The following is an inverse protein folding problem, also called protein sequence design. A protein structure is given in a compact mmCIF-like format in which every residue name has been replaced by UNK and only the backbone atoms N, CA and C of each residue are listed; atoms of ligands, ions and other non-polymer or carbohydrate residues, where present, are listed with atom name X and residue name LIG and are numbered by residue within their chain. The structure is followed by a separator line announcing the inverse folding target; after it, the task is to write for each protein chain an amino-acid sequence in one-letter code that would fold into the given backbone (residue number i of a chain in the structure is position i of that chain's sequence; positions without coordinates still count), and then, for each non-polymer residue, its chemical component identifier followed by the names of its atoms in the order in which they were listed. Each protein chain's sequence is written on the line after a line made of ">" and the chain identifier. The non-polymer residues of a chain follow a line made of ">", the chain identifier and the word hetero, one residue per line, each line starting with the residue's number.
data_IF_347152961585
#
_entry.id   IF_347152961585
#
_cell.length_a   1.000
_cell.length_b   1.000
_cell.length_c   1.000
_cell.angle_alpha   90.00
_cell.angle_beta   90.00
_cell.angle_gamma   90.00
#
_symmetry.space_group_name_H-M   'P 1'
#
loop_
_entity.id
_entity.type
_entity.pdbx_description
1 polymer ?
#
# COMPACT_ATOMS: atom_id res chain seq x y z
N UNK A 1 -1.54 25.37 -23.65
CA UNK A 1 -2.14 24.91 -22.27
C UNK A 1 -2.46 26.13 -21.85
N UNK A 2 -3.47 25.85 -21.42
CA UNK A 2 -3.91 26.84 -19.96
C UNK A 2 -3.03 27.06 -18.84
N UNK A 3 -2.76 27.98 -18.25
CA UNK A 3 -2.20 27.62 -16.93
C UNK A 3 -2.97 27.12 -15.84
N UNK A 4 -4.50 27.24 -16.11
CA UNK A 4 -5.19 26.80 -14.86
C UNK A 4 -5.10 24.91 -15.03
N UNK A 5 -5.33 24.78 -16.24
CA UNK A 5 -5.07 22.73 -16.60
C UNK A 5 -4.00 22.40 -16.03
N UNK A 6 -2.78 23.15 -16.64
CA UNK A 6 -1.25 22.74 -16.37
C UNK A 6 -1.78 22.54 -14.41
N UNK A 7 -1.42 23.48 -13.68
CA UNK A 7 -1.71 23.77 -11.93
C UNK A 7 -2.75 22.22 -10.96
N UNK A 8 -3.75 22.36 -12.12
CA UNK A 8 -4.85 21.02 -12.41
C UNK A 8 -4.12 19.67 -12.27
N UNK A 9 -3.56 19.16 -13.15
CA UNK A 9 -2.79 18.53 -13.69
C UNK A 9 -1.27 18.19 -13.03
N UNK A 10 -0.75 19.26 -12.30
CA UNK A 10 -0.03 19.21 -11.21
C UNK A 10 -0.49 18.78 -10.24
N UNK A 11 -1.03 19.33 -9.44
CA UNK A 11 -1.82 19.14 -8.26
C UNK A 11 -3.07 17.24 -8.27
N UNK A 12 -3.37 16.79 -8.84
CA UNK A 12 -3.67 15.47 -9.32
C UNK A 12 -2.19 14.57 -8.94
N UNK A 13 -0.97 15.16 -10.32
CA UNK A 13 0.33 14.33 -9.85
C UNK A 13 0.16 14.38 -8.05
N UNK A 14 0.55 15.45 -7.79
CA UNK A 14 1.26 15.17 -6.04
C UNK A 14 0.03 14.45 -5.52
N UNK A 15 -1.46 14.70 -5.56
CA UNK A 15 -2.55 13.66 -5.28
C UNK A 15 -2.20 12.60 -5.13
N UNK A 16 -2.08 11.92 -6.21
CA UNK A 16 -1.49 10.04 -6.42
C UNK A 16 -0.56 9.98 -5.96
N UNK A 17 0.46 10.50 -5.42
CA UNK A 17 1.66 10.56 -5.01
C UNK A 17 1.82 10.44 -3.69
N UNK A 18 1.32 11.42 -3.24
CA UNK A 18 0.78 10.97 -1.72
C UNK A 18 -0.11 10.36 -0.89
N UNK A 19 -1.06 10.01 -2.30
CA UNK A 19 -1.70 8.63 -1.52
C UNK A 19 -1.01 7.12 -1.52
N UNK A 20 -0.42 6.96 -2.51
CA UNK A 20 1.05 6.14 -3.01
C UNK A 20 1.75 5.93 -1.54
N UNK A 21 2.11 7.25 -1.35
CA UNK A 21 3.27 7.41 0.22
C UNK A 21 2.75 6.40 1.05
N UNK A 22 1.62 7.38 1.37
CA UNK A 22 0.55 7.27 2.81
C UNK A 22 0.33 5.96 2.65
N UNK A 23 0.01 5.00 1.67
CA UNK A 23 -1.03 3.72 1.67
C UNK A 23 -0.06 3.12 2.47
N UNK A 24 -0.33 2.23 3.36
CA UNK A 24 0.91 1.79 4.41
C UNK A 24 1.31 0.67 3.09
N UNK A 25 2.81 0.36 3.63
CA UNK A 25 3.63 -0.53 2.82
C UNK A 25 2.93 -1.56 3.22
N UNK A 26 2.35 -2.10 2.72
CA UNK A 26 1.60 -3.46 3.37
C UNK A 26 2.16 -4.64 3.79
N UNK A 27 1.65 -4.95 4.70
CA UNK A 27 2.64 -5.98 5.56
C UNK A 27 2.70 -7.62 4.58
N UNK A 28 3.92 -7.33 3.74
CA UNK A 28 4.53 -8.26 2.86
C UNK A 28 4.42 -9.75 3.59
N UNK A 29 4.33 -10.46 2.93
CA UNK A 29 3.98 -11.98 3.72
C UNK A 29 3.13 -12.72 4.27
N UNK A 30 2.74 -14.05 4.63
CA UNK A 30 1.92 -14.61 5.44
C UNK A 30 1.33 -15.02 3.86
N UNK A 31 0.49 -14.20 3.37
CA UNK A 31 -0.35 -14.44 2.07
C UNK A 31 0.16 -14.17 0.91
N UNK A 32 -0.35 -14.75 -0.10
CA UNK A 32 0.10 -14.26 -2.06
C UNK A 32 -0.62 -15.28 -2.44
N UNK A 33 -1.02 -14.85 -3.65
CA UNK A 33 -1.87 -15.73 -4.63
C UNK A 33 -0.65 -16.87 -5.90
N UNK A 34 -0.82 -17.54 -6.05
CA UNK A 34 0.23 -18.80 -6.63
C UNK A 34 -0.97 -19.67 -7.25
N UNK A 35 -1.13 -18.99 -8.66
CA UNK A 35 -2.12 -20.41 -9.75
C UNK A 35 -3.65 -20.11 -9.82
N UNK A 36 -3.84 -18.89 -9.07
CA UNK A 36 -5.17 -18.85 -8.53
C UNK A 36 -5.46 -18.88 -6.94
N UNK A 37 -4.71 -19.61 -6.23
CA UNK A 37 -5.18 -19.61 -5.20
C UNK A 37 -4.28 -19.14 -4.09
N UNK A 38 -4.94 -18.94 -2.91
CA UNK A 38 -4.57 -18.16 -1.53
C UNK A 38 -3.80 -19.05 -0.80
N UNK A 39 -1.97 -18.50 -0.92
CA UNK A 39 -1.90 -19.64 -0.79
C UNK A 39 -1.38 -18.77 0.66
N UNK A 40 -1.09 -19.39 1.73
CA UNK A 40 -1.13 -19.09 3.20
C UNK A 40 0.55 -19.37 3.83
N UNK A 41 1.53 -18.91 3.54
CA UNK A 41 2.65 -19.10 4.17
C UNK A 41 2.82 -18.66 5.87
N UNK A 42 2.65 -20.02 6.43
CA UNK A 42 2.55 -19.96 8.02
C UNK A 42 4.28 -19.57 8.36
N UNK A 43 4.86 -19.87 7.90
CA UNK A 43 6.33 -19.28 8.24
C UNK A 43 6.72 -17.24 8.05
N UNK A 44 6.18 -16.61 7.63
CA UNK A 44 5.50 -15.46 7.24
C UNK A 44 4.49 -14.97 7.72
N UNK A 45 3.38 -15.69 8.17
CA UNK A 45 2.08 -15.35 9.03
C UNK A 45 2.73 -14.34 10.25
N UNK A 46 3.45 -14.95 11.02
CA UNK A 46 3.87 -14.28 12.34
C UNK A 46 4.36 -12.97 11.87
N UNK A 47 4.92 -13.10 11.13
CA UNK A 47 5.77 -11.58 10.81
C UNK A 47 4.63 -10.50 10.41
N UNK A 48 3.79 -11.10 9.54
CA UNK A 48 2.92 -10.68 8.65
C UNK A 48 1.59 -10.07 9.91
N UNK A 49 1.25 -10.69 10.74
CA UNK A 49 0.81 -10.37 12.13
C UNK A 49 1.51 -9.22 12.48
N UNK A 50 2.57 -9.29 13.01
CA UNK A 50 3.40 -8.72 13.55
C UNK A 50 3.45 -7.22 12.98
N UNK A 51 3.54 -7.11 11.68
CA UNK A 51 3.63 -6.31 10.96
C UNK A 51 2.03 -5.50 10.76
N UNK A 52 0.94 -5.60 10.96
CA UNK A 52 -0.57 -5.52 10.94
C UNK A 52 -0.64 -4.78 12.48
N UNK A 53 -0.45 -5.67 13.77
CA UNK A 53 -0.55 -5.00 14.48
C UNK A 53 0.42 -3.59 14.77
N UNK A 54 1.18 -3.33 14.31
CA UNK A 54 2.60 -2.49 14.00
C UNK A 54 1.77 -1.22 13.34
N UNK A 55 0.83 -1.36 12.39
CA UNK A 55 0.74 -0.47 11.67
C UNK A 55 -1.18 0.26 12.10
N UNK A 56 -1.80 -1.01 13.28
CA UNK A 56 -2.76 -1.04 13.80
C UNK A 56 -2.25 -0.13 14.92
N UNK A 57 -1.17 -0.01 15.79
CA UNK A 57 -0.86 1.07 16.52
C UNK A 57 -0.20 2.33 16.21
N UNK A 58 -0.01 2.32 14.97
CA UNK A 58 0.08 3.78 14.42
C UNK A 58 -0.99 4.71 13.78
N UNK A 59 -1.86 3.87 13.35
CA UNK A 59 -3.08 4.94 12.66
C UNK A 59 -3.62 5.13 14.13
#
# INVERSE_FOLDING_TARGET
>A
MDSRTFVLLLLIGCLIVGCCIAAPQGCGGGFYTKNGNLVIDVNNIQSHLDCVNRQHQRG
#
